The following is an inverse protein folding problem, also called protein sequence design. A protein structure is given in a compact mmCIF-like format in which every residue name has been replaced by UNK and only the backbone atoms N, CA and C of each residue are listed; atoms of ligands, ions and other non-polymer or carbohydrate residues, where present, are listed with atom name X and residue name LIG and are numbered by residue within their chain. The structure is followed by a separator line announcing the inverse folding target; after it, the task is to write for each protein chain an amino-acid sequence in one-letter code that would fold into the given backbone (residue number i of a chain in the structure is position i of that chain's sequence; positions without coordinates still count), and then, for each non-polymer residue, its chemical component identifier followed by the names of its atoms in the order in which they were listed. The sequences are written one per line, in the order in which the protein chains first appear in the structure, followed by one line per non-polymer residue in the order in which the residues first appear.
data_IF_945098953169
#
_entry.id   IF_945098953169
#
_cell.length_a   1.000
_cell.length_b   1.000
_cell.length_c   1.000
_cell.angle_alpha   90.00
_cell.angle_beta   90.00
_cell.angle_gamma   90.00
#
_symmetry.space_group_name_H-M   'P 1'
#
loop_
_entity.id
_entity.type
_entity.pdbx_description
1 polymer ?
#
# COMPACT_ATOMS: atom_id res chain seq x y z
N UNK A 1 -9.49 9.24 3.38
CA UNK A 1 -8.81 8.13 4.15
C UNK A 1 -7.90 7.64 2.73
N UNK A 2 -7.16 7.15 2.83
CA UNK A 2 -6.91 5.67 1.68
C UNK A 2 -5.76 4.72 2.58
N UNK A 3 -6.16 3.45 1.82
CA UNK A 3 -5.42 2.21 2.97
C UNK A 3 -4.60 1.75 1.30
N UNK A 4 -3.65 1.11 1.64
CA UNK A 4 -2.71 0.80 0.40
C UNK A 4 -2.29 -0.71 1.27
N UNK A 5 -1.39 -1.50 0.49
CA UNK A 5 -0.63 -2.62 1.17
C UNK A 5 1.04 -2.16 0.71
N UNK A 6 1.62 -2.28 2.39
CA UNK A 6 3.00 -2.53 2.05
C UNK A 6 3.71 -3.82 2.14
N UNK A 7 4.86 -3.72 1.60
CA UNK A 7 5.65 -4.85 1.86
C UNK A 7 6.57 -4.46 3.32
N UNK A 8 6.45 -5.21 4.61
CA UNK A 8 7.05 -4.94 5.51
C UNK A 8 8.73 -4.52 5.95
N UNK A 9 9.28 -5.30 4.61
CA UNK A 9 10.96 -5.38 5.19
C UNK A 9 11.71 -4.21 3.86
N UNK A 10 10.83 -4.04 2.57
CA UNK A 10 11.47 -3.49 1.28
C UNK A 10 10.62 -2.06 1.29
N UNK A 11 9.41 -1.90 1.83
CA UNK A 11 8.99 -0.79 1.72
C UNK A 11 7.88 -0.49 0.66
N UNK A 12 7.87 -1.37 -0.31
CA UNK A 12 7.10 -1.43 -1.36
C UNK A 12 5.97 -1.57 -1.48
N UNK A 13 5.22 -1.21 -2.20
CA UNK A 13 3.61 -0.39 -1.81
C UNK A 13 3.26 -2.15 -3.18
N UNK A 14 2.13 -2.87 -2.61
CA UNK A 14 1.06 -3.52 -3.84
C UNK A 14 0.66 -2.90 -4.84
N UNK A 15 0.76 -2.70 -6.01
CA UNK A 15 -0.79 -2.16 -7.22
C UNK A 15 -1.02 -3.87 -7.42
N UNK A 16 -0.84 -5.08 -7.73
CA UNK A 16 -1.20 -5.80 -8.19
C UNK A 16 -0.96 -7.05 -6.92
N UNK A 17 -1.24 -8.22 -7.27
CA UNK A 17 -0.36 -9.29 -6.53
C UNK A 17 0.81 -9.65 -6.99
N UNK A 18 1.14 -9.38 -7.88
CA UNK A 18 1.69 -9.59 -8.93
C UNK A 18 3.24 -8.62 -9.10
N UNK A 19 2.91 -7.05 -8.69
CA UNK A 19 3.04 -6.06 -8.87
C UNK A 19 3.56 -5.32 -7.91
N UNK A 20 4.75 -4.40 -7.52
CA UNK A 20 5.24 -3.59 -6.47
C UNK A 20 6.00 -2.28 -6.94
N UNK A 21 5.69 -1.60 -6.55
CA UNK A 21 6.75 0.13 -6.77
C UNK A 21 6.68 0.47 -5.30
N UNK A 22 8.08 1.02 -5.21
CA UNK A 22 8.60 2.08 -4.26
C UNK A 22 7.51 3.17 -4.05
N UNK A 23 7.18 3.98 -4.83
CA UNK A 23 6.10 4.85 -4.58
C UNK A 23 4.57 4.92 -4.34
N UNK A 24 4.46 5.39 -3.05
CA UNK A 24 2.90 5.00 -2.25
C UNK A 24 1.89 5.64 -3.51
N UNK A 25 2.40 6.49 -4.22
CA UNK A 25 1.53 7.30 -4.85
C UNK A 25 0.86 6.52 -6.02
N UNK A 26 1.53 5.20 -6.98
CA UNK A 26 1.12 4.26 -7.54
C UNK A 26 0.70 3.12 -7.19
N UNK A 27 0.50 2.61 -5.80
CA UNK A 27 -0.27 1.65 -4.49
C UNK A 27 -1.76 1.91 -5.01
N UNK A 28 -2.39 0.44 -5.41
CA UNK A 28 -3.80 0.51 -4.91
C UNK A 28 -4.22 0.66 -4.08
N UNK A 29 -4.98 1.75 -4.24
CA UNK A 29 -6.00 2.60 -2.75
C UNK A 29 -6.97 1.97 -2.97
N UNK A 30 -7.32 1.11 -1.45
CA UNK A 30 -8.77 1.17 -1.18
C UNK A 30 -9.24 2.03 0.00
N UNK A 31 -10.79 1.99 -0.36
CA UNK A 31 -11.78 3.11 0.61
C UNK A 31 -11.97 2.47 2.47
N UNK A 32 -11.36 1.29 2.58
CA UNK A 32 -11.21 1.00 4.33
C UNK A 32 -10.62 -0.64 3.96
N UNK A 33 -9.69 -0.55 5.32
CA UNK A 33 -8.92 -1.16 5.84
C UNK A 33 -9.74 -2.80 5.58
N UNK A 34 -10.57 -3.02 6.13
CA UNK A 34 -11.38 -3.96 5.40
C UNK A 34 -11.25 -4.65 4.08
N UNK A 35 -11.61 -3.90 3.46
CA UNK A 35 -11.11 -3.58 1.89
C UNK A 35 -9.29 -4.09 1.27
N UNK A 36 -9.08 -4.00 2.03
CA UNK A 36 -7.27 -3.77 1.82
C UNK A 36 -6.95 -5.33 2.23
N UNK A 37 -7.82 -5.42 3.57
CA UNK A 37 -7.65 -6.88 4.19
C UNK A 37 -7.48 -7.58 3.15
N UNK A 38 -9.06 -7.83 2.85
CA UNK A 38 -9.44 -8.76 2.00
C UNK A 38 -8.87 -8.84 0.44
N UNK A 39 -8.73 -8.40 0.41
CA UNK A 39 -7.64 -8.32 -0.60
C UNK A 39 -6.33 -9.20 -0.53
N UNK A 40 -5.29 -8.98 0.45
CA UNK A 40 -4.62 -9.43 0.79
C UNK A 40 -5.09 -11.44 0.92
N UNK A 41 -6.10 -11.64 1.77
CA UNK A 41 -6.56 -12.84 1.72
C UNK A 41 -6.69 -13.40 0.27
N UNK A 42 -7.69 -12.77 -0.33
CA UNK A 42 -8.06 -13.15 -1.87
C UNK A 42 -6.96 -13.48 -2.43
N UNK A 43 -6.22 -12.72 -2.79
CA UNK A 43 -5.32 -12.64 -3.72
C UNK A 43 -3.90 -13.37 -3.31
N UNK A 44 -3.59 -14.08 -2.62
CA UNK A 44 -2.71 -14.84 -1.77
C UNK A 44 -1.02 -14.00 -1.09
N UNK A 45 -1.18 -12.64 -0.98
CA UNK A 45 -0.45 -12.39 -0.15
C UNK A 45 0.06 -12.37 1.06
N UNK A 46 1.37 -12.94 1.24
CA UNK A 46 1.86 -13.70 3.14
C UNK A 46 1.53 -12.24 3.63
N UNK A 47 0.62 -12.66 4.73
CA UNK A 47 0.28 -12.11 5.84
C UNK A 47 1.60 -11.80 6.28
N UNK A 48 2.67 -12.57 6.91
CA UNK A 48 4.06 -11.91 7.22
C UNK A 48 4.42 -11.09 6.86
N UNK A 49 4.31 -11.04 5.47
CA UNK A 49 5.32 -9.87 4.73
C UNK A 49 4.47 -8.87 4.19
N UNK A 50 2.90 -8.48 4.13
CA UNK A 50 1.97 -7.83 3.38
C UNK A 50 1.41 -6.85 4.90
N UNK A 51 1.09 -5.97 4.59
CA UNK A 51 -0.07 -5.03 6.04
C UNK A 51 -0.45 -4.01 5.10
N UNK A 52 -1.53 -3.94 5.58
CA UNK A 52 -2.80 -2.77 5.00
C UNK A 52 -2.00 -1.40 6.03
N UNK A 53 -2.01 -0.81 5.11
CA UNK A 53 -1.69 0.32 6.16
C UNK A 53 -2.18 2.05 5.31
N UNK A 54 -2.76 3.01 6.47
CA UNK A 54 -3.10 4.06 6.06
C UNK A 54 -1.99 4.75 5.01
N UNK A 55 -2.34 5.37 3.88
CA UNK A 55 -1.80 6.24 3.25
C UNK A 55 -2.06 7.66 3.87
N UNK A 56 -0.98 7.90 4.59
CA UNK A 56 -0.73 9.36 5.22
C UNK A 56 -0.31 9.86 3.82
N UNK A 57 -0.91 10.95 2.96
CA UNK A 57 -0.34 11.95 1.74
C UNK A 57 0.67 13.10 3.11
N UNK A 58 1.52 12.59 3.03
CA UNK A 58 2.33 13.56 3.54
C UNK A 58 1.70 14.52 1.86
N UNK A 59 1.64 15.83 2.11
CA UNK A 59 1.61 17.29 1.44
C UNK A 59 2.88 17.16 0.72
N UNK A 60 2.90 17.14 -0.59
CA UNK A 60 4.41 17.39 -0.91
C UNK A 60 5.32 18.59 0.00
N UNK A 61 6.19 17.52 0.55
CA UNK A 61 6.97 18.52 1.26
C UNK A 61 7.51 19.62 0.16
N UNK A 62 7.94 20.73 0.82
CA UNK A 62 7.91 21.77 -0.04
C UNK A 62 9.57 21.79 -0.53
N UNK A 63 9.54 21.56 -2.08
CA UNK A 63 10.63 21.73 -2.91
C UNK A 63 10.82 23.00 -3.33
N UNK A 64 10.63 24.17 -2.75
CA UNK A 64 10.58 25.76 -3.34
C UNK A 64 12.62 25.30 -3.65
N UNK A 65 12.80 25.32 -4.92
CA UNK A 65 14.09 25.72 -5.76
C UNK A 65 13.68 26.70 -6.71
#
# INVERSE_FOLDING_TARGET
MKWVIRHITDDMYAVSPRFFVYHAEFARRFTTRKLAVAYIVSSGFDKKKFKAEVLEVNSPSTDKA
#
